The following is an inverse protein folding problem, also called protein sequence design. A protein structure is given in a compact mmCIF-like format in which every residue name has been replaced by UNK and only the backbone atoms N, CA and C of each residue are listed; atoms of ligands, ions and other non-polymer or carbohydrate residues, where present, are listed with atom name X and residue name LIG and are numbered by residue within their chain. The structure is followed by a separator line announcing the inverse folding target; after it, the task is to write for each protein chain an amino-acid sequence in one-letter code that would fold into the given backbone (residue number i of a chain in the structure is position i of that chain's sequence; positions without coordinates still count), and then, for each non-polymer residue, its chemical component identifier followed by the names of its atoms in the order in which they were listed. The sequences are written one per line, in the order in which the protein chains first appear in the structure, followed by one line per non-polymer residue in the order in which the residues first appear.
data_IF_260883549202
#
_entry.id   IF_260883549202
#
_cell.length_a   1.000
_cell.length_b   1.000
_cell.length_c   1.000
_cell.angle_alpha   90.00
_cell.angle_beta   90.00
_cell.angle_gamma   90.00
#
_symmetry.space_group_name_H-M   'P 1'
#
loop_
_entity.id
_entity.type
_entity.pdbx_description
1 polymer ?
#
# COMPACT_ATOMS: atom_id res chain seq x y z
N UNK A 1 33.11 10.17 3.67
CA UNK A 1 32.07 10.47 3.14
C UNK A 1 31.40 9.10 2.29
N UNK A 2 31.50 8.19 1.95
CA UNK A 2 31.41 7.33 1.22
C UNK A 2 30.13 6.38 2.08
N UNK A 3 30.62 6.10 3.47
CA UNK A 3 29.91 4.69 4.21
C UNK A 3 28.58 5.44 4.59
N UNK A 4 28.22 6.78 4.77
CA UNK A 4 27.05 7.24 4.87
C UNK A 4 26.10 7.31 3.68
N UNK A 5 26.93 7.78 2.36
CA UNK A 5 25.66 7.63 1.67
C UNK A 5 25.13 5.80 0.88
N UNK A 6 26.30 5.31 1.26
CA UNK A 6 25.29 3.69 0.69
C UNK A 6 24.61 3.27 2.17
N UNK A 7 24.87 3.92 3.33
CA UNK A 7 24.19 3.54 4.40
C UNK A 7 21.92 4.04 4.08
N UNK A 8 22.38 5.15 3.85
CA UNK A 8 20.84 6.01 3.51
C UNK A 8 20.43 5.27 2.29
N UNK A 9 21.23 5.12 1.23
CA UNK A 9 20.61 4.08 -0.08
C UNK A 9 20.10 2.23 0.24
N UNK A 10 20.92 1.86 1.03
CA UNK A 10 20.08 0.96 1.81
C UNK A 10 18.85 1.12 3.18
N UNK A 11 18.77 2.26 3.79
CA UNK A 11 17.88 2.76 4.23
C UNK A 11 16.46 3.01 3.26
N UNK A 12 16.65 3.54 2.42
CA UNK A 12 15.60 3.83 0.89
C UNK A 12 15.13 2.83 1.10
N UNK A 13 16.07 1.39 0.60
CA UNK A 13 15.38 0.15 -0.26
C UNK A 13 14.85 -0.08 0.93
N UNK A 14 15.22 -0.32 2.05
CA UNK A 14 14.27 -0.96 2.84
C UNK A 14 13.30 -0.20 3.85
N UNK A 15 12.73 1.39 3.05
CA UNK A 15 11.27 1.71 3.35
C UNK A 15 10.72 1.75 2.04
N UNK A 16 11.15 1.45 0.92
CA UNK A 16 10.78 1.09 -0.46
C UNK A 16 9.69 -0.22 0.04
N UNK A 17 10.83 -1.31 0.24
CA UNK A 17 10.22 -3.09 0.38
C UNK A 17 9.22 -2.94 1.69
N UNK A 18 9.32 -1.78 2.88
CA UNK A 18 8.35 -1.78 3.49
C UNK A 18 6.96 -1.06 3.06
N UNK A 19 6.78 0.03 2.23
CA UNK A 19 5.37 -0.20 1.67
C UNK A 19 5.28 -1.07 0.86
N UNK A 20 5.51 -1.78 0.02
CA UNK A 20 5.32 -2.89 -0.76
C UNK A 20 4.96 -4.05 -0.21
N UNK A 21 5.69 -4.30 1.05
CA UNK A 21 4.66 -5.37 2.10
C UNK A 21 3.61 -4.90 2.60
N UNK A 22 3.45 -3.73 2.94
CA UNK A 22 2.17 -2.83 3.79
C UNK A 22 1.21 -3.01 2.41
N UNK A 23 1.87 -2.66 1.34
CA UNK A 23 0.56 -2.92 0.16
C UNK A 23 0.13 -3.91 -0.20
N UNK A 24 1.13 -4.95 -0.04
CA UNK A 24 0.65 -6.58 -0.40
C UNK A 24 -0.32 -6.77 0.84
N UNK A 25 -0.10 -6.73 2.35
CA UNK A 25 -1.02 -7.06 3.30
C UNK A 25 -2.35 -6.24 3.08
N UNK A 26 -2.47 -5.16 2.49
CA UNK A 26 -3.74 -4.54 2.37
C UNK A 26 -4.53 -5.57 1.16
N UNK A 27 -3.41 -5.77 0.22
CA UNK A 27 -4.39 -6.38 -0.89
C UNK A 27 -5.05 -7.88 -0.53
N UNK A 28 -4.16 -8.43 0.37
CA UNK A 28 -5.08 -10.00 0.52
C UNK A 28 -6.03 -9.50 1.63
N UNK A 29 -6.14 -8.41 2.29
CA UNK A 29 -7.17 -8.35 3.09
C UNK A 29 -8.63 -7.99 2.05
N UNK A 30 -8.34 -7.00 1.20
CA UNK A 30 -9.35 -6.40 0.42
C UNK A 30 -9.61 -7.60 -0.35
N UNK A 31 -8.84 -8.73 -0.89
CA UNK A 31 -9.55 -9.65 -1.70
C UNK A 31 -10.60 -10.86 -1.12
N UNK A 32 -9.78 -10.91 0.54
CA UNK A 32 -11.04 -11.62 1.45
C UNK A 32 -11.97 -10.76 1.77
N UNK A 33 -12.02 -9.46 1.54
CA UNK A 33 -13.47 -8.84 2.23
C UNK A 33 -14.27 -9.23 0.53
N UNK A 34 -13.64 -9.01 -0.41
CA UNK A 34 -14.28 -9.45 -1.56
C UNK A 34 -15.12 -11.39 -1.92
N UNK A 35 -14.31 -11.97 -1.77
CA UNK A 35 -14.92 -13.33 -1.40
C UNK A 35 -15.55 -13.60 -0.10
N UNK A 36 -15.78 -12.81 0.53
CA UNK A 36 -16.52 -12.55 1.69
C UNK A 36 -18.31 -12.00 1.40
N UNK A 37 -18.12 -11.11 0.67
CA UNK A 37 -19.42 -10.74 -0.38
C UNK A 37 -19.69 -11.68 -1.13
N UNK A 38 -18.91 -12.14 -1.84
CA UNK A 38 -19.30 -13.14 -3.01
C UNK A 38 -20.21 -14.35 -2.16
N UNK A 39 -19.18 -15.03 -1.37
CA UNK A 39 -20.43 -15.74 -0.31
C UNK A 39 -21.64 -15.67 0.19
N UNK A 40 -21.73 -13.93 0.31
CA UNK A 40 -22.87 -13.68 0.91
C UNK A 40 -23.87 -14.00 -0.23
N UNK A 41 -23.37 -13.10 -1.31
CA UNK A 41 -24.18 -13.63 -2.32
C UNK A 41 -24.89 -14.47 -2.70
N UNK A 42 -24.14 -15.71 -2.97
CA UNK A 42 -24.62 -17.01 -2.97
C UNK A 42 -25.55 -17.86 -1.82
N UNK A 43 -24.81 -17.34 -0.69
CA UNK A 43 -26.02 -17.45 0.34
C UNK A 43 -27.61 -16.81 0.06
N UNK A 44 -27.49 -15.72 -0.30
CA UNK A 44 -28.95 -15.20 -1.12
C UNK A 44 -29.49 -15.83 -1.83
N UNK A 45 -28.32 -15.82 -2.84
CA UNK A 45 -29.12 -16.58 -4.04
C UNK A 45 -30.19 -18.31 -3.48
N UNK A 46 -28.79 -18.95 -2.43
CA UNK A 46 -29.71 -20.29 -1.78
C UNK A 46 -30.94 -19.55 -1.26
N UNK A 47 -30.87 -18.55 -0.71
CA UNK A 47 -32.28 -18.67 0.14
C UNK A 47 -33.46 -18.21 -0.74
N UNK A 48 -33.25 -17.67 -2.53
CA UNK A 48 -34.19 -17.54 -3.19
C UNK A 48 -34.78 -18.86 -3.76
N UNK A 49 -33.61 -19.98 -4.16
CA UNK A 49 -34.14 -21.26 -4.37
C UNK A 49 -34.71 -22.14 -3.11
N UNK A 50 -34.59 -22.14 -2.08
CA UNK A 50 -35.04 -22.97 -1.00
C UNK A 50 -36.91 -22.28 -0.78
N UNK A 51 -36.85 -20.73 -1.09
CA UNK A 51 -37.98 -19.86 -1.08
C UNK A 51 -39.02 -20.70 -2.16
N UNK A 52 -38.72 -20.59 -3.22
CA UNK A 52 -39.13 -21.01 -4.49
C UNK A 52 -39.78 -22.51 -4.15
N UNK A 53 -38.96 -23.35 -3.82
CA UNK A 53 -39.25 -25.27 -3.40
C UNK A 53 -40.19 -25.25 -2.24
N UNK A 54 -40.04 -24.73 -1.62
CA UNK A 54 -41.07 -24.52 -0.38
C UNK A 54 -42.76 -23.87 -0.88
N UNK A 55 -42.77 -23.01 -1.43
CA UNK A 55 -43.75 -22.34 -2.19
C UNK A 55 -43.92 -23.10 -3.38
N UNK A 56 -43.43 -24.46 -3.65
CA UNK A 56 -44.13 -24.86 -4.65
C UNK A 56 -44.77 -26.19 -3.86
N UNK A 57 -44.39 -26.37 -2.87
CA UNK A 57 -44.76 -27.73 -1.90
C UNK A 57 -44.82 -27.29 -0.66
N UNK A 58 -45.85 -26.28 -0.04
CA UNK A 58 -46.12 -25.70 1.13
C UNK A 58 -46.36 -26.48 2.33
N UNK A 59 -46.91 -27.67 1.92
CA UNK A 59 -47.96 -28.86 2.43
C UNK A 59 -46.64 -29.53 3.14
N UNK A 60 -45.62 -30.13 2.57
CA UNK A 60 -44.83 -31.32 3.07
C UNK A 60 -43.77 -30.56 3.47
N UNK A 61 -43.06 -29.51 2.65
CA UNK A 61 -41.96 -28.48 2.80
C UNK A 61 -41.75 -27.70 3.42
N UNK A 62 -42.53 -26.46 3.85
CA UNK A 62 -42.60 -25.73 5.07
C UNK A 62 -42.43 -25.68 6.74
N UNK A 63 -42.13 -26.98 6.87
CA UNK A 63 -41.93 -27.23 8.23
C UNK A 63 -39.59 -27.17 7.78
N UNK A 64 -39.00 -27.13 7.23
CA UNK A 64 -37.94 -27.69 6.34
C UNK A 64 -37.65 -26.78 6.06
N UNK A 65 -38.47 -25.46 5.15
CA UNK A 65 -38.02 -24.28 5.31
C UNK A 65 -37.79 -23.28 6.71
N UNK A 66 -38.40 -23.74 7.61
CA UNK A 66 -38.56 -22.53 8.13
C UNK A 66 -37.58 -22.63 9.37
N UNK A 67 -36.58 -23.86 9.57
CA UNK A 67 -35.60 -24.10 10.19
C UNK A 67 -34.35 -23.79 8.89
N UNK A 68 -34.26 -23.78 7.65
CA UNK A 68 -33.32 -23.27 6.94
C UNK A 68 -33.35 -22.03 6.91
N UNK A 69 -34.63 -21.15 6.71
CA UNK A 69 -34.48 -19.69 6.64
C UNK A 69 -33.72 -18.77 8.14
N UNK A 70 -33.95 -20.07 9.32
CA UNK A 70 -33.68 -19.27 10.59
C UNK A 70 -31.72 -20.00 10.65
N UNK A 71 -31.32 -20.82 10.16
CA UNK A 71 -30.06 -21.05 9.57
C UNK A 71 -29.02 -19.99 9.22
N UNK A 72 -30.08 -19.59 7.58
CA UNK A 72 -29.53 -18.36 6.88
C UNK A 72 -29.50 -17.19 7.07
N UNK A 73 -30.54 -16.86 8.33
CA UNK A 73 -30.08 -15.83 8.75
C UNK A 73 -29.11 -15.77 9.78
N UNK A 74 -29.11 -16.91 10.76
CA UNK A 74 -28.05 -16.53 11.40
C UNK A 74 -25.90 -16.98 10.80
N UNK A 75 -26.26 -17.06 9.71
CA UNK A 75 -25.14 -17.74 9.08
C UNK A 75 -24.81 -16.06 8.26
N UNK A 76 -25.62 -14.93 7.94
CA UNK A 76 -25.57 -13.48 7.44
C UNK A 76 -25.36 -12.86 8.54
N UNK A 77 -26.01 -13.18 9.23
CA UNK A 77 -25.34 -11.95 11.02
C UNK A 77 -24.01 -12.45 10.99
N UNK A 78 -23.71 -13.83 10.98
CA UNK A 78 -22.12 -13.99 10.98
C UNK A 78 -21.47 -13.37 10.35
N UNK A 79 -21.89 -13.53 9.03
CA UNK A 79 -20.97 -12.59 8.05
C UNK A 79 -20.95 -11.52 7.66
N UNK A 80 -22.07 -10.59 7.94
CA UNK A 80 -21.96 -9.24 8.69
C UNK A 80 -20.83 -8.76 9.45
N UNK A 81 -21.23 -9.62 10.52
CA UNK A 81 -19.75 -9.09 11.34
C UNK A 81 -18.70 -9.58 10.98
N UNK A 82 -18.00 -10.83 10.31
CA UNK A 82 -16.88 -10.80 10.28
C UNK A 82 -16.34 -9.89 8.99
N UNK A 83 -17.45 -9.05 7.99
CA UNK A 83 -17.07 -8.00 7.33
C UNK A 83 -17.09 -7.06 7.65
N UNK A 84 -17.42 -6.86 8.93
CA UNK A 84 -17.19 -5.65 9.68
C UNK A 84 -15.91 -5.22 10.18
N UNK A 85 -15.64 -6.75 10.76
CA UNK A 85 -14.43 -6.74 11.58
C UNK A 85 -13.41 -6.94 10.15
N UNK A 86 -13.56 -7.44 9.51
CA UNK A 86 -12.09 -7.37 8.19
C UNK A 86 -12.20 -5.55 7.36
N UNK A 87 -13.04 -5.06 7.69
CA UNK A 87 -13.06 -3.74 7.26
C UNK A 87 -12.60 -2.89 8.34
N UNK A 88 -12.93 -3.12 9.68
CA UNK A 88 -11.43 -1.94 10.84
C UNK A 88 -10.44 -2.77 10.47
N UNK A 89 -10.14 -3.70 9.84
CA UNK A 89 -8.88 -4.20 9.48
C UNK A 89 -7.98 -3.75 8.18
N UNK A 90 -9.27 -3.81 7.60
CA UNK A 90 -8.74 -2.88 6.21
C UNK A 90 -8.33 -1.47 6.14
N UNK A 91 -9.15 -0.82 7.12
CA UNK A 91 -9.03 1.10 7.86
C UNK A 91 -6.97 0.58 8.49
N UNK A 92 -7.34 -0.14 9.34
CA UNK A 92 -6.51 -0.13 10.13
C UNK A 92 -4.82 -0.33 8.78
N UNK A 93 -5.02 -1.13 8.13
CA UNK A 93 -4.20 -1.62 7.06
C UNK A 93 -3.54 -0.40 6.10
N UNK A 94 -4.38 0.50 5.63
CA UNK A 94 -4.40 1.40 5.33
C UNK A 94 -3.63 2.87 5.66
N UNK A 95 -3.79 2.85 7.57
CA UNK A 95 -3.56 3.56 8.10
C UNK A 95 -1.56 3.56 7.77
N UNK A 96 -1.55 1.95 8.19
CA UNK A 96 0.06 1.54 8.12
C UNK A 96 0.63 1.80 7.02
N UNK A 97 -0.26 1.76 5.63
CA UNK A 97 0.57 1.83 4.64
C UNK A 97 0.54 3.56 4.21
N UNK A 98 -0.07 4.18 4.84
CA UNK A 98 0.37 5.48 4.71
C UNK A 98 1.02 6.21 5.69
N UNK A 99 1.86 5.74 6.68
CA UNK A 99 2.44 5.61 7.63
C UNK A 99 4.14 5.09 6.50
N UNK A 100 3.82 3.92 6.24
CA UNK A 100 5.51 3.60 5.73
C UNK A 100 5.57 4.48 4.51
N UNK A 101 4.47 4.84 3.79
CA UNK A 101 4.47 6.43 2.27
C UNK A 101 5.46 7.50 3.33
N UNK A 102 4.59 8.20 4.58
CA UNK A 102 5.37 9.04 5.13
C UNK A 102 6.82 9.23 5.58
N UNK A 103 7.41 7.47 5.95
CA UNK A 103 8.41 7.78 6.23
C UNK A 103 9.52 7.49 5.22
N UNK A 104 8.85 6.95 4.61
CA UNK A 104 10.20 6.48 2.82
C UNK A 104 9.97 7.89 2.22
N UNK A 105 8.96 8.87 2.27
CA UNK A 105 8.80 10.08 1.56
C UNK A 105 10.23 11.02 2.63
N UNK A 106 10.11 11.11 3.91
CA UNK A 106 10.90 11.91 4.44
C UNK A 106 12.39 11.27 4.33
N UNK A 107 12.76 10.36 3.94
CA UNK A 107 14.11 9.77 3.32
C UNK A 107 14.85 9.98 2.16
N UNK A 108 13.18 10.45 1.45
CA UNK A 108 13.68 10.89 -0.23
C UNK A 108 13.72 11.95 -0.14
N UNK A 109 13.41 12.77 0.66
CA UNK A 109 13.89 14.37 0.64
C UNK A 109 15.05 14.67 1.08
N UNK A 110 15.61 13.66 2.30
CA UNK A 110 16.55 13.96 2.88
C UNK A 110 17.99 13.58 1.42
N UNK A 111 17.06 12.36 1.03
CA UNK A 111 18.62 12.29 -0.01
C UNK A 111 18.41 13.01 -1.27
N UNK A 112 17.57 13.81 -1.33
CA UNK A 112 17.20 14.73 -2.69
C UNK A 112 18.31 16.05 -2.26
N UNK A 113 17.95 16.02 -1.13
CA UNK A 113 18.78 17.75 -0.61
C UNK A 113 20.40 17.43 -0.18
N UNK A 114 21.15 15.98 -0.28
CA UNK A 114 22.35 15.68 -0.05
C UNK A 114 23.07 15.99 -1.46
N UNK A 115 21.83 15.24 -2.35
CA UNK A 115 22.39 15.22 -3.89
C UNK A 115 22.43 16.47 -4.37
N UNK A 116 21.20 17.36 -4.19
CA UNK A 116 21.60 19.40 -4.44
C UNK A 116 22.52 19.75 -3.62
N UNK A 117 23.45 19.11 -1.86
CA UNK A 117 24.84 20.25 -1.71
C UNK A 117 26.26 19.23 -2.29
N UNK A 118 25.83 17.78 -3.04
CA UNK A 118 27.14 17.16 -3.77
C UNK A 118 27.12 18.09 -4.67
N UNK A 119 26.09 18.48 -5.64
CA UNK A 119 26.14 18.61 -7.03
C UNK A 119 26.86 20.32 -7.13
N UNK A 120 26.43 21.33 -6.20
CA UNK A 120 26.83 22.42 -5.60
C UNK A 120 28.16 22.60 -5.24
N UNK A 121 28.43 21.53 -4.65
CA UNK A 121 30.43 21.20 -4.44
C UNK A 121 30.81 21.35 -5.36
N UNK A 122 30.16 20.08 -6.28
CA UNK A 122 31.13 19.95 -7.48
C UNK A 122 31.34 21.11 -8.27
N UNK A 123 29.64 21.80 -8.43
CA UNK A 123 29.78 22.84 -9.46
C UNK A 123 31.30 24.36 -8.78
N UNK A 124 31.21 24.07 -7.18
CA UNK A 124 32.49 24.73 -7.07
C UNK A 124 33.24 24.49 -7.38
N UNK A 125 33.82 23.70 -7.08
CA UNK A 125 35.38 22.58 -7.44
C UNK A 125 35.32 23.12 -8.27
N UNK A 126 34.42 22.77 -9.91
CA UNK A 126 34.74 23.12 -11.28
C UNK A 126 34.99 24.61 -11.39
N UNK A 127 34.07 25.50 -11.16
CA UNK A 127 34.12 26.76 -11.14
C UNK A 127 35.90 27.21 -10.65
N UNK A 128 35.85 26.88 -9.51
CA UNK A 128 37.58 27.29 -9.29
C UNK A 128 38.59 27.02 -10.21
N UNK A 129 38.42 25.60 -10.84
CA UNK A 129 39.31 25.33 -11.25
C UNK A 129 39.33 26.07 -12.46
N UNK A 130 38.39 26.45 -13.46
CA UNK A 130 38.12 26.92 -14.52
C UNK A 130 38.65 28.20 -14.50
N UNK A 131 38.54 29.58 -13.17
CA UNK A 131 38.83 30.51 -12.99
C UNK A 131 40.57 30.57 -12.99
N UNK A 132 41.31 29.05 -12.50
CA UNK A 132 42.20 29.18 -12.06
C UNK A 132 43.35 29.01 -13.57
N UNK A 133 42.33 28.46 -14.60
CA UNK A 133 43.36 28.06 -15.83
C UNK A 133 43.18 29.31 -16.37
N UNK A 134 42.10 30.13 -16.21
CA UNK A 134 41.81 30.93 -17.02
C UNK A 134 42.88 32.31 -16.23
N UNK A 135 43.27 32.43 -15.54
CA UNK A 135 44.10 33.51 -14.79
C UNK A 135 45.42 32.94 -15.14
N UNK A 136 45.79 31.71 -15.04
CA UNK A 136 46.95 31.13 -15.92
C UNK A 136 47.46 31.57 -17.41
N UNK A 137 46.18 31.47 -18.13
CA UNK A 137 46.51 31.52 -19.39
C UNK A 137 46.27 33.44 -19.90
N UNK A 138 45.79 34.10 -18.81
CA UNK A 138 46.03 35.58 -19.36
C UNK A 138 47.17 35.79 -18.46
N UNK A 139 48.14 35.18 -17.79
CA UNK A 139 49.44 35.38 -17.60
C UNK A 139 50.26 35.07 -18.39
N UNK A 140 50.25 34.17 -19.02
CA UNK A 140 50.72 33.81 -20.06
C UNK A 140 51.25 34.84 -21.73
N UNK A 141 49.86 35.33 -21.53
CA UNK A 141 49.76 36.06 -22.95
C UNK A 141 50.30 37.70 -22.48
N UNK A 142 50.45 38.10 -21.05
CA UNK A 142 50.48 39.11 -20.75
C UNK A 142 52.26 39.38 -20.42
N UNK A 143 53.07 38.13 -20.60
CA UNK A 143 54.48 38.08 -20.34
C UNK A 143 55.15 37.64 -22.45
N UNK A 144 54.25 37.75 -23.25
CA UNK A 144 54.35 37.45 -24.55
C UNK A 144 54.49 38.99 -25.82
#
# INVERSE_FOLDING_TARGET
MAGKATDLATLLRLRAWNVDERRRELGILIAREEELILLGEELDRQLIREQKVAAEDPTSVGYIYASFAKGHKARREQLQSHLAALRAEIEAAREQLNEAYREEKVLQEVQKERQRQEGEQEKRVLQASYDEIGMTQYRARDKG
#
